data_IF_122738518109
#
_entry.id   IF_122738518109
#
_cell.length_a   1.000
_cell.length_b   1.000
_cell.length_c   1.000
_cell.angle_alpha   90.00
_cell.angle_beta   90.00
_cell.angle_gamma   90.00
#
_symmetry.space_group_name_H-M   'P 1'
#
loop_
_entity.id
_entity.type
_entity.pdbx_description
1 polymer ?
#
# COMPACT_ATOMS: atom_id res chain seq x y z
N UNK A 1 -10.07 39.81 -28.43
CA UNK A 1 -10.89 38.99 -29.58
C UNK A 1 -10.56 37.87 -30.44
N UNK A 2 -10.64 36.73 -30.92
CA UNK A 2 -10.71 34.91 -30.68
C UNK A 2 -10.92 34.80 -29.76
N UNK A 3 -12.26 34.23 -29.46
CA UNK A 3 -13.00 32.96 -30.91
C UNK A 3 -12.99 31.88 -30.10
N UNK A 4 -14.04 31.75 -29.37
CA UNK A 4 -14.32 30.09 -29.33
C UNK A 4 -14.92 29.12 -30.36
N UNK A 5 -14.31 27.89 -30.93
CA UNK A 5 -15.35 27.04 -31.44
C UNK A 5 -15.28 25.48 -30.68
N UNK A 6 -16.29 25.81 -29.62
CA UNK A 6 -16.91 24.42 -29.16
C UNK A 6 -17.30 23.14 -30.14
N UNK A 7 -16.85 22.11 -30.68
CA UNK A 7 -17.22 21.06 -31.14
C UNK A 7 -18.18 20.25 -30.16
N UNK A 8 -19.51 19.87 -30.50
CA UNK A 8 -20.10 18.88 -29.54
C UNK A 8 -19.63 17.59 -29.60
N UNK A 9 -19.18 17.12 -28.58
CA UNK A 9 -19.64 15.71 -27.93
C UNK A 9 -18.74 14.69 -28.14
N UNK A 10 -17.40 14.80 -27.02
CA UNK A 10 -16.63 14.12 -26.45
C UNK A 10 -16.20 14.43 -25.02
N UNK A 11 -17.02 13.93 -24.78
CA UNK A 11 -17.06 13.71 -22.63
C UNK A 11 -15.28 13.64 -22.14
N UNK A 12 -15.20 14.51 -21.12
CA UNK A 12 -14.12 14.01 -20.12
C UNK A 12 -13.92 12.77 -19.85
N UNK A 13 -12.27 12.74 -20.10
CA UNK A 13 -11.80 11.01 -19.53
C UNK A 13 -12.33 10.79 -17.87
N UNK A 14 -13.12 11.41 -17.28
CA UNK A 14 -13.98 11.39 -15.81
C UNK A 14 -15.41 11.27 -16.31
N UNK A 15 -16.01 10.97 -17.16
CA UNK A 15 -17.04 10.13 -17.62
C UNK A 15 -17.52 8.78 -17.77
N UNK A 16 -16.02 8.27 -17.77
CA UNK A 16 -15.88 6.74 -18.55
C UNK A 16 -16.35 5.88 -16.49
N UNK A 17 -16.58 6.49 -15.76
CA UNK A 17 -16.50 5.55 -14.30
C UNK A 17 -18.12 5.49 -14.38
N UNK A 18 -19.11 6.01 -14.61
CA UNK A 18 -20.47 5.50 -14.64
C UNK A 18 -21.10 4.49 -15.80
N UNK A 19 -20.46 3.58 -16.13
CA UNK A 19 -21.20 2.45 -17.16
C UNK A 19 -21.50 1.22 -15.27
N UNK A 20 -22.88 0.90 -15.31
CA UNK A 20 -23.74 0.14 -14.73
C UNK A 20 -22.93 -0.98 -13.98
N UNK A 21 -22.63 -1.52 -13.58
CA UNK A 21 -21.52 -2.78 -12.93
C UNK A 21 -22.93 -3.82 -14.20
N UNK A 22 -22.53 -4.03 -14.88
CA UNK A 22 -22.78 -5.52 -15.74
C UNK A 22 -22.80 -6.16 -14.75
N UNK A 23 -23.49 -7.42 -14.65
CA UNK A 23 -23.53 -8.23 -13.62
C UNK A 23 -22.45 -9.11 -13.63
N UNK A 24 -21.33 -8.80 -12.88
CA UNK A 24 -20.03 -9.83 -12.50
C UNK A 24 -19.76 -11.32 -13.10
N UNK A 25 -19.74 -11.51 -14.33
CA UNK A 25 -20.20 -13.00 -14.97
C UNK A 25 -17.99 -13.50 -14.30
N UNK A 26 -18.29 -13.80 -12.88
CA UNK A 26 -17.78 -14.99 -12.63
C UNK A 26 -17.25 -15.94 -13.35
N UNK A 27 -16.25 -16.37 -14.07
CA UNK A 27 -16.27 -17.43 -15.00
C UNK A 27 -15.80 -18.64 -15.00
N UNK A 28 -16.66 -19.20 -13.90
CA UNK A 28 -15.89 -20.73 -13.56
C UNK A 28 -16.36 -21.95 -14.29
N UNK A 29 -15.68 -22.91 -15.06
CA UNK A 29 -15.54 -23.56 -15.68
C UNK A 29 -16.32 -25.16 -14.71
N UNK A 30 -17.53 -25.29 -15.54
CA UNK A 30 -18.21 -26.63 -14.95
C UNK A 30 -18.49 -27.52 -15.96
N UNK A 31 -17.45 -28.57 -16.09
CA UNK A 31 -17.25 -30.18 -16.16
C UNK A 31 -15.99 -30.64 -16.18
N UNK A 32 -16.57 -32.09 -16.49
CA UNK A 32 -15.78 -33.44 -16.28
C UNK A 32 -14.54 -34.00 -16.06
N UNK A 33 -14.64 -34.64 -14.57
CA UNK A 33 -13.99 -35.83 -13.86
C UNK A 33 -12.35 -35.34 -13.10
N UNK A 34 -12.70 -35.21 -12.06
CA UNK A 34 -11.42 -36.13 -11.68
C UNK A 34 -9.87 -35.33 -11.43
N UNK A 35 -10.15 -34.46 -9.80
CA UNK A 35 -9.40 -34.98 -8.67
C UNK A 35 -9.85 -34.28 -7.39
N UNK A 36 -9.83 -35.07 -6.07
CA UNK A 36 -10.38 -34.63 -5.05
C UNK A 36 -9.49 -33.72 -4.32
N UNK A 37 -9.74 -32.57 -3.51
CA UNK A 37 -10.12 -32.81 -2.09
C UNK A 37 -11.27 -31.89 -1.58
N UNK A 38 -11.84 -32.44 -0.68
CA UNK A 38 -12.95 -31.40 0.25
C UNK A 38 -14.26 -31.78 1.04
N UNK A 39 -14.40 -32.83 1.89
CA UNK A 39 -15.51 -33.18 2.34
C UNK A 39 -16.64 -32.45 3.00
N UNK A 40 -17.77 -32.64 2.60
CA UNK A 40 -18.98 -32.53 3.91
C UNK A 40 -20.11 -33.54 3.22
N UNK A 41 -20.27 -34.88 3.27
CA UNK A 41 -21.34 -35.55 3.52
C UNK A 41 -21.41 -36.75 2.58
N UNK A 42 -19.89 -37.21 1.92
CA UNK A 42 -19.91 -38.57 1.17
C UNK A 42 -20.75 -38.99 -0.32
N UNK A 43 -20.55 -37.68 -0.99
CA UNK A 43 -20.34 -38.07 -2.55
C UNK A 43 -20.10 -37.06 -3.29
N UNK A 44 -18.97 -37.15 -4.17
CA UNK A 44 -18.60 -36.02 -4.96
C UNK A 44 -19.77 -36.05 -6.36
N UNK A 45 -20.53 -34.93 -6.05
CA UNK A 45 -21.45 -34.59 -7.47
C UNK A 45 -21.05 -33.43 -7.70
N UNK A 46 -20.11 -33.63 -8.96
CA UNK A 46 -19.94 -32.92 -10.03
C UNK A 46 -21.87 -31.99 -10.55
N UNK A 47 -21.53 -30.72 -10.63
CA UNK A 47 -23.04 -30.67 -11.36
C UNK A 47 -23.67 -31.08 -12.56
N UNK A 48 -24.55 -31.75 -13.03
CA UNK A 48 -24.42 -31.85 -14.42
C UNK A 48 -25.24 -31.01 -15.31
N UNK A 49 -24.58 -31.07 -16.56
CA UNK A 49 -24.82 -29.73 -17.41
C UNK A 49 -26.66 -29.85 -17.34
N UNK A 50 -27.19 -28.24 -16.53
CA UNK A 50 -28.29 -28.17 -16.47
C UNK A 50 -28.92 -27.92 -14.86
N UNK A 51 -27.88 -28.10 -14.00
CA UNK A 51 -27.86 -28.15 -12.58
C UNK A 51 -27.76 -26.91 -11.91
N UNK A 52 -28.44 -26.69 -11.14
CA UNK A 52 -28.36 -25.55 -10.17
C UNK A 52 -28.42 -25.61 -8.93
N UNK A 53 -27.29 -24.81 -8.34
CA UNK A 53 -26.96 -25.09 -6.73
C UNK A 53 -26.70 -23.57 -6.44
N UNK A 54 -26.93 -23.62 -4.78
CA UNK A 54 -26.79 -22.29 -4.57
C UNK A 54 -25.37 -22.16 -2.95
N UNK A 55 -24.72 -21.15 -3.45
CA UNK A 55 -23.23 -20.95 -2.59
C UNK A 55 -23.37 -19.62 -1.72
N UNK A 56 -23.76 -19.84 -1.16
CA UNK A 56 -23.72 -18.39 0.27
C UNK A 56 -25.05 -17.63 -0.24
N UNK A 57 -24.23 -16.16 -1.17
CA UNK A 57 -25.47 -15.42 -1.51
C UNK A 57 -25.32 -15.82 -3.26
N UNK A 58 -24.58 -16.29 -3.60
CA UNK A 58 -25.24 -16.12 -5.25
C UNK A 58 -25.71 -18.43 -5.44
N UNK A 59 -26.64 -18.11 -6.13
CA UNK A 59 -27.53 -19.00 -7.09
C UNK A 59 -26.86 -18.95 -8.43
N UNK A 60 -25.80 -20.37 -8.89
CA UNK A 60 -25.31 -20.63 -9.92
C UNK A 60 -26.00 -21.75 -10.79
N UNK A 61 -26.02 -22.02 -12.16
CA UNK A 61 -26.44 -22.96 -13.18
C UNK A 61 -25.43 -23.26 -13.91
N UNK A 62 -25.08 -24.80 -14.44
CA UNK A 62 -23.97 -25.12 -15.43
C UNK A 62 -24.58 -25.18 -16.84
N UNK A 63 -24.36 -24.23 -17.36
CA UNK A 63 -25.35 -23.98 -18.81
C UNK A 63 -23.72 -24.42 -19.89
N UNK A 64 -23.83 -25.28 -20.09
CA UNK A 64 -23.02 -25.92 -21.39
C UNK A 64 -21.59 -25.87 -20.97
N UNK A 65 -21.74 -26.66 -19.53
CA UNK A 65 -19.98 -26.49 -19.23
C UNK A 65 -19.36 -25.37 -18.51
N UNK A 66 -20.39 -24.16 -18.35
CA UNK A 66 -19.67 -22.96 -17.52
C UNK A 66 -20.86 -22.65 -15.83
N UNK A 67 -20.33 -22.72 -15.13
CA UNK A 67 -21.18 -21.89 -14.05
C UNK A 67 -21.57 -20.26 -14.44
N UNK A 68 -22.84 -19.90 -14.28
CA UNK A 68 -23.73 -19.20 -14.29
C UNK A 68 -24.07 -18.86 -13.31
N UNK A 69 -23.64 -17.51 -12.65
CA UNK A 69 -23.89 -17.08 -10.83
C UNK A 69 -24.58 -16.07 -11.10
N UNK A 70 -25.64 -15.98 -9.92
CA UNK A 70 -26.52 -14.69 -10.19
C UNK A 70 -26.42 -14.71 -8.66
N UNK A 71 -25.72 -13.25 -8.25
CA UNK A 71 -25.56 -12.61 -7.01
C UNK A 71 -26.89 -11.91 -6.30
N UNK A 72 -27.13 -12.42 -4.72
CA UNK A 72 -28.48 -12.13 -4.03
C UNK A 72 -28.40 -11.41 -2.99
N UNK A 73 -27.67 -10.25 -3.17
CA UNK A 73 -27.24 -9.57 -1.72
C UNK A 73 -27.92 -9.07 -1.32
N UNK A 74 -28.50 -8.87 0.07
CA UNK A 74 -29.39 -7.69 0.69
C UNK A 74 -29.32 -6.40 0.39
N UNK A 75 -30.07 -5.54 0.27
CA UNK A 75 -29.67 -3.98 0.19
C UNK A 75 -29.10 -3.96 1.08
N UNK A 76 -27.79 -3.32 1.30
CA UNK A 76 -27.06 -2.88 2.31
C UNK A 76 -27.48 -1.53 2.33
N UNK A 77 -27.56 -0.79 3.53
CA UNK A 77 -27.59 1.12 3.90
C UNK A 77 -26.78 0.68 5.26
N UNK A 78 -25.53 1.79 5.13
CA UNK A 78 -24.15 1.97 6.60
C UNK A 78 -24.98 3.02 6.58
N UNK A 79 -24.23 2.73 8.01
CA UNK A 79 -24.28 4.04 9.03
C UNK A 79 -23.72 4.90 8.38
N UNK A 80 -23.84 6.35 9.11
CA UNK A 80 -23.08 7.45 8.62
C UNK A 80 -21.82 7.47 8.67
N UNK A 81 -20.20 7.74 7.99
CA UNK A 81 -19.11 7.04 8.55
C UNK A 81 -18.68 5.63 8.11
N UNK A 82 -19.73 5.07 7.69
CA UNK A 82 -19.26 3.93 7.16
C UNK A 82 -19.09 3.54 5.91
N UNK A 83 -18.39 2.54 5.00
CA UNK A 83 -18.45 2.17 3.42
C UNK A 83 -18.82 1.10 3.41
N UNK A 84 -19.50 0.77 2.11
CA UNK A 84 -19.54 -0.57 1.84
C UNK A 84 -18.68 -1.20 1.35
N UNK A 85 -17.93 -2.17 1.91
CA UNK A 85 -16.66 -2.82 1.22
C UNK A 85 -16.47 -4.14 1.03
N UNK A 86 -16.43 -4.58 -0.52
CA UNK A 86 -16.41 -5.87 -0.83
C UNK A 86 -14.80 -6.41 -0.61
N UNK A 87 -14.77 -7.30 0.51
CA UNK A 87 -13.42 -8.11 0.17
C UNK A 87 -13.46 -9.18 -0.27
N UNK A 88 -11.93 -9.70 -1.08
CA UNK A 88 -11.34 -10.25 -1.64
C UNK A 88 -12.15 -11.30 -1.15
N UNK A 89 -12.56 -12.58 -2.61
CA UNK A 89 -13.30 -13.87 -1.71
C UNK A 89 -14.27 -13.49 -1.28
N UNK A 90 -15.01 -12.58 -0.46
CA UNK A 90 -16.36 -12.34 -0.44
C UNK A 90 -17.62 -12.31 -0.89
N UNK A 91 -18.74 -12.78 -0.71
CA UNK A 91 -19.48 -13.24 -1.50
C UNK A 91 -20.41 -11.28 -1.73
N UNK A 92 -20.91 -10.88 -0.06
CA UNK A 92 -21.47 -9.22 -0.58
C UNK A 92 -20.96 -8.51 0.20
N UNK A 93 -21.06 -7.56 0.20
CA UNK A 93 -19.97 -6.04 0.39
C UNK A 93 -20.45 -6.29 2.50
N UNK A 94 -19.69 -5.62 3.01
CA UNK A 94 -20.05 -4.98 4.40
C UNK A 94 -19.47 -3.94 4.97
N UNK A 95 -20.35 -3.13 5.73
CA UNK A 95 -20.19 -1.88 6.08
C UNK A 95 -18.70 -2.01 7.19
N UNK A 96 -17.92 -0.90 6.90
CA UNK A 96 -17.05 -0.57 7.73
C UNK A 96 -16.86 0.72 7.98
N UNK A 97 -16.46 1.05 9.50
CA UNK A 97 -15.68 2.44 9.49
C UNK A 97 -14.12 2.45 8.64
N UNK A 98 -14.54 3.80 7.91
CA UNK A 98 -13.19 4.11 7.57
C UNK A 98 -12.44 4.44 9.03
N UNK A 99 -11.64 3.80 9.11
CA UNK A 99 -10.38 4.31 10.25
C UNK A 99 -9.83 5.27 9.20
N UNK A 100 -9.41 6.52 9.63
CA UNK A 100 -8.93 7.43 8.72
C UNK A 100 -7.69 7.15 8.34
N UNK A 101 -7.52 6.67 7.34
CA UNK A 101 -5.80 6.74 6.45
C UNK A 101 -5.12 7.48 7.40
N UNK A 102 -4.26 7.37 8.43
CA UNK A 102 -3.75 8.35 9.13
C UNK A 102 -2.52 8.43 7.73
N UNK A 103 -2.92 9.60 7.01
CA UNK A 103 -1.60 10.41 5.90
C UNK A 103 -0.23 9.51 6.79
N UNK A 104 0.72 9.24 5.93
CA UNK A 104 1.76 8.68 5.95
C UNK A 104 2.71 10.25 6.38
N UNK A 105 2.90 10.10 7.38
CA UNK A 105 3.45 11.37 7.88
C UNK A 105 4.81 12.17 6.93
N UNK A 106 4.89 13.40 6.55
CA UNK A 106 5.52 13.49 5.82
C UNK A 106 6.79 13.52 6.64
N UNK A 107 7.87 13.77 4.88
CA UNK A 107 9.08 13.60 6.15
C UNK A 107 9.24 14.74 7.31
N UNK A 108 9.82 14.07 8.23
CA UNK A 108 10.02 15.06 9.58
C UNK A 108 11.19 15.27 10.27
N UNK A 109 11.59 15.89 11.33
CA UNK A 109 12.31 16.01 12.48
C UNK A 109 12.41 15.50 13.92
N UNK A 110 12.33 14.53 13.86
CA UNK A 110 11.72 14.00 15.43
C UNK A 110 13.13 14.02 16.07
N UNK A 111 12.91 13.29 17.61
CA UNK A 111 13.96 13.47 18.74
C UNK A 111 13.53 12.45 19.73
N UNK A 112 14.42 11.70 20.42
CA UNK A 112 14.28 10.31 20.82
C UNK A 112 15.43 10.38 21.63
N UNK A 113 15.35 9.91 23.02
CA UNK A 113 16.03 9.85 24.01
C UNK A 113 16.82 8.09 23.88
N UNK A 114 18.14 7.93 24.06
CA UNK A 114 18.60 6.58 23.34
C UNK A 114 19.95 6.40 24.69
N UNK A 115 20.07 5.61 25.16
CA UNK A 115 21.22 4.57 25.62
C UNK A 115 22.50 4.51 24.15
N UNK A 116 23.93 5.06 24.48
CA UNK A 116 24.82 5.03 23.67
C UNK A 116 25.67 4.21 24.20
N UNK A 117 25.94 3.22 23.58
CA UNK A 117 27.14 2.20 24.22
C UNK A 117 28.95 2.02 23.16
N UNK A 118 29.58 2.10 23.71
CA UNK A 118 30.89 1.89 23.01
C UNK A 118 31.89 0.81 23.39
N UNK A 119 31.80 -0.29 22.72
CA UNK A 119 32.68 -1.44 23.83
C UNK A 119 31.55 -1.51 25.61
N UNK A 120 33.13 -1.53 26.41
CA UNK A 120 32.53 -1.51 27.85
C UNK A 120 31.91 -0.09 28.36
N UNK A 121 32.07 1.23 27.37
CA UNK A 121 31.58 2.45 27.86
C UNK A 121 30.11 2.69 27.50
N UNK A 122 29.84 3.85 28.27
CA UNK A 122 28.28 3.71 27.99
C UNK A 122 27.75 5.06 28.56
N UNK A 123 26.52 5.98 28.20
CA UNK A 123 25.76 7.47 28.22
C UNK A 123 24.49 7.08 28.15
N UNK A 124 23.53 7.18 29.11
CA UNK A 124 22.26 7.02 29.10
C UNK A 124 21.18 8.48 28.88
N UNK A 125 20.34 8.60 28.78
CA UNK A 125 19.50 9.28 28.31
C UNK A 125 19.84 10.52 27.18
N UNK A 126 20.93 10.40 26.16
CA UNK A 126 21.23 11.00 25.68
C UNK A 126 20.12 11.39 24.02
N UNK A 127 20.12 12.33 23.95
CA UNK A 127 19.04 12.96 23.35
C UNK A 127 19.47 13.16 21.63
N UNK A 128 19.00 11.97 21.16
CA UNK A 128 19.73 12.45 19.42
C UNK A 128 18.34 12.32 18.75
N UNK A 129 18.42 13.49 17.39
CA UNK A 129 17.94 13.90 16.19
C UNK A 129 18.04 13.06 15.03
N UNK A 130 16.73 13.27 14.44
CA UNK A 130 16.48 11.90 13.03
C UNK A 130 15.54 12.53 12.14
N UNK A 131 16.23 11.95 11.16
CA UNK A 131 14.97 12.07 9.86
C UNK A 131 13.83 11.15 9.36
N UNK A 132 12.41 11.22 9.81
CA UNK A 132 12.20 9.83 9.55
C UNK A 132 10.19 10.81 8.78
N UNK A 133 9.62 9.45 7.75
CA UNK A 133 8.54 9.85 7.41
C UNK A 133 8.59 9.60 5.80
N UNK A 134 7.48 10.16 4.97
CA UNK A 134 7.32 9.51 3.78
C UNK A 134 8.00 11.06 2.86
N UNK A 135 8.02 10.74 1.43
CA UNK A 135 8.33 11.62 0.19
C UNK A 135 7.72 11.06 -0.87
N UNK A 136 7.25 12.06 -1.35
CA UNK A 136 6.99 11.86 -3.13
C UNK A 136 7.69 10.74 -3.73
N UNK A 137 7.65 9.61 -4.53
CA UNK A 137 8.05 8.97 -5.62
C UNK A 137 7.35 8.41 -6.27
N UNK A 138 7.69 8.58 -7.73
CA UNK A 138 6.74 8.29 -8.83
C UNK A 138 7.31 7.04 -9.92
N UNK A 139 6.87 6.44 -10.85
CA UNK A 139 7.56 5.91 -11.44
C UNK A 139 6.42 5.93 -12.82
N UNK A 140 6.74 6.15 -14.31
CA UNK A 140 6.55 6.57 -15.01
C UNK A 140 6.93 5.55 -16.58
N UNK A 141 5.66 4.90 -17.25
CA UNK A 141 6.15 3.94 -18.00
C UNK A 141 6.12 4.95 -19.71
N UNK A 142 7.42 4.68 -20.03
CA UNK A 142 7.40 5.72 -21.56
C UNK A 142 7.16 4.64 -22.52
N UNK A 143 6.97 4.89 -24.07
CA UNK A 143 6.87 4.36 -24.52
C UNK A 143 7.99 3.71 -25.58
N UNK A 144 9.24 4.61 -25.52
CA UNK A 144 10.94 4.93 -26.21
C UNK A 144 11.56 4.24 -24.82
N UNK A 145 12.53 4.13 -25.27
CA UNK A 145 14.12 4.21 -24.11
C UNK A 145 14.01 4.81 -23.15
N UNK A 146 13.93 5.23 -21.90
CA UNK A 146 14.08 3.54 -21.29
C UNK A 146 13.17 3.03 -20.92
N UNK A 147 11.81 3.32 -21.17
CA UNK A 147 10.63 2.68 -20.98
C UNK A 147 10.09 2.67 -19.65
N UNK A 148 11.41 3.18 -18.69
CA UNK A 148 11.20 3.30 -17.37
C UNK A 148 11.60 4.39 -16.72
N UNK A 149 11.07 5.44 -16.10
CA UNK A 149 11.16 6.74 -15.52
C UNK A 149 11.10 6.81 -14.13
N UNK A 150 11.65 6.39 -13.21
CA UNK A 150 11.37 6.54 -11.42
C UNK A 150 12.06 8.02 -11.44
N UNK A 151 11.60 8.79 -10.10
CA UNK A 151 11.75 9.80 -9.62
C UNK A 151 11.85 9.11 -8.20
N UNK A 152 12.87 9.12 -7.05
CA UNK A 152 12.22 8.76 -6.09
C UNK A 152 12.88 9.73 -5.09
N UNK A 153 12.45 10.65 -4.18
CA UNK A 153 13.00 11.41 -3.17
C UNK A 153 13.07 10.37 -1.70
N UNK A 154 13.84 10.80 -0.72
CA UNK A 154 13.85 10.15 0.54
C UNK A 154 13.94 11.13 1.65
N UNK A 155 13.65 11.15 3.13
CA UNK A 155 13.25 11.67 3.96
C UNK A 155 15.22 11.70 4.31
N UNK A 156 15.62 12.55 3.86
CA UNK A 156 17.10 13.29 4.31
C UNK A 156 17.22 14.13 5.45
N UNK A 157 18.65 14.52 5.92
CA UNK A 157 18.93 15.42 6.67
C UNK A 157 19.64 16.47 6.51
N UNK A 158 19.98 17.58 6.70
CA UNK A 158 20.72 19.05 6.57
C UNK A 158 21.46 18.89 7.86
N UNK A 159 22.78 19.16 7.77
CA UNK A 159 23.59 18.99 8.82
C UNK A 159 23.41 20.83 9.25
N UNK A 160 23.74 21.11 10.55
CA UNK A 160 24.19 22.33 11.22
C UNK A 160 25.05 23.09 10.49
N UNK A 161 25.27 23.83 9.56
CA UNK A 161 26.46 24.68 9.16
C UNK A 161 27.25 24.83 10.01
N UNK A 162 27.02 25.50 11.06
CA UNK A 162 28.18 25.95 11.86
C UNK A 162 28.74 25.45 12.77
N UNK A 163 28.42 23.85 12.98
CA UNK A 163 28.29 23.03 14.22
C UNK A 163 27.65 21.66 13.95
N UNK A 164 28.12 21.19 12.43
CA UNK A 164 27.43 19.72 12.26
C UNK A 164 27.64 18.56 12.86
N UNK A 165 28.60 18.34 14.18
CA UNK A 165 28.77 17.43 14.99
C UNK A 165 28.28 17.55 15.99
N UNK A 166 28.42 17.09 17.13
CA UNK A 166 28.42 17.23 19.12
C UNK A 166 29.18 15.70 19.20
N UNK A 167 30.36 16.36 20.11
CA UNK A 167 30.80 15.28 20.92
C UNK A 167 30.58 15.21 22.28
N UNK A 168 30.42 13.95 22.43
CA UNK A 168 30.15 13.25 23.48
C UNK A 168 31.12 12.36 24.67
N UNK A 169 31.10 12.37 25.61
CA UNK A 169 32.21 11.41 26.76
C UNK A 169 31.30 10.02 27.34
N UNK A 170 31.26 9.34 26.57
CA UNK A 170 31.03 8.09 27.48
C UNK A 170 31.65 7.82 28.49
N UNK A 171 30.91 7.24 29.13
CA UNK A 171 32.27 6.81 30.93
C UNK A 171 32.23 4.71 30.71
N UNK A 172 33.50 5.01 31.02
CA UNK A 172 33.75 4.10 31.10
C UNK A 172 34.42 3.14 32.62
N UNK A 173 34.39 2.14 32.35
CA UNK A 173 35.05 1.33 33.40
C UNK A 173 36.46 1.66 33.97
N UNK A 174 36.74 2.08 35.55
CA UNK A 174 38.26 2.71 35.86
C UNK A 174 38.33 3.60 35.50
N UNK A 175 37.70 4.76 35.32
CA UNK A 175 37.46 5.76 35.07
C UNK A 175 37.53 6.76 33.75
N UNK A 176 38.24 6.06 32.65
CA UNK A 176 38.35 6.58 31.49
C UNK A 176 37.10 7.27 30.69
N UNK A 177 37.41 7.71 29.58
CA UNK A 177 36.17 8.52 28.61
C UNK A 177 36.83 7.75 27.13
N UNK A 178 35.56 7.82 26.28
CA UNK A 178 35.58 7.21 24.83
C UNK A 178 34.63 8.24 24.29
N UNK A 179 35.00 8.71 23.16
CA UNK A 179 34.05 9.75 22.45
C UNK A 179 33.57 9.04 21.48
N UNK A 180 32.16 9.81 21.40
CA UNK A 180 31.31 9.57 20.20
C UNK A 180 30.72 11.08 20.04
N UNK A 181 30.62 10.78 18.59
CA UNK A 181 30.28 11.77 17.40
C UNK A 181 29.12 11.50 16.98
N UNK A 182 27.99 12.71 17.05
CA UNK A 182 26.43 13.02 17.02
C UNK A 182 26.30 13.90 16.12
N UNK A 183 25.83 14.02 14.61
CA UNK A 183 25.62 14.75 13.67
C UNK A 183 24.29 15.92 14.58
N UNK A 184 24.48 16.89 14.37
CA UNK A 184 23.60 18.02 15.11
C UNK A 184 22.84 18.54 13.23
N UNK A 185 21.21 17.87 13.33
CA UNK A 185 20.58 18.00 12.36
C UNK A 185 20.11 19.10 12.22
N UNK A 186 20.23 20.27 11.34
CA UNK A 186 19.30 21.48 11.42
C UNK A 186 17.90 21.12 11.37
N UNK A 187 17.60 20.21 10.05
CA UNK A 187 16.08 20.71 9.23
C UNK A 187 16.26 18.79 8.45
N UNK A 188 14.69 18.48 8.30
CA UNK A 188 14.95 17.25 7.51
C UNK A 188 14.01 17.44 6.42
N UNK A 189 14.27 17.28 5.03
CA UNK A 189 13.75 17.33 3.44
C UNK A 189 13.67 16.05 2.63
N UNK A 190 12.03 16.43 1.97
CA UNK A 190 12.79 15.66 0.69
C UNK A 190 13.78 15.94 -0.21
N UNK A 191 14.62 15.17 -0.54
CA UNK A 191 15.57 15.51 -1.44
C UNK A 191 16.11 13.59 -2.09
N UNK A 192 16.81 13.69 -3.57
CA UNK A 192 16.98 12.71 -4.55
C UNK A 192 17.98 11.44 -3.29
N UNK A 193 17.11 10.45 -3.72
CA UNK A 193 17.47 9.30 -2.91
C UNK A 193 19.07 9.39 -3.07
N UNK A 194 20.43 9.17 -2.58
CA UNK A 194 21.91 8.77 -2.44
C UNK A 194 21.54 7.01 -2.62
N UNK A 195 21.32 6.73 -3.84
CA UNK A 195 21.88 5.47 -4.34
C UNK A 195 23.22 5.28 -4.45
N UNK A 196 23.90 4.21 -3.76
CA UNK A 196 25.39 3.91 -3.49
C UNK A 196 25.11 3.31 -5.23
N UNK A 197 26.72 3.64 -5.48
CA UNK A 197 27.20 3.92 -6.58
C UNK A 197 27.62 2.26 -6.72
N UNK A 198 26.49 1.19 -7.39
CA UNK A 198 27.00 -0.30 -7.30
C UNK A 198 27.98 -0.25 -8.84
N UNK A 199 28.24 0.58 -9.85
CA UNK A 199 29.37 0.72 -10.39
C UNK A 199 30.49 0.40 -10.46
N UNK A 200 31.08 -0.12 -9.45
CA UNK A 200 32.42 -0.67 -8.84
C UNK A 200 32.66 -1.87 -8.51
N UNK A 201 32.38 -2.68 -9.68
CA UNK A 201 32.68 -4.25 -9.51
C UNK A 201 33.46 -4.75 -10.65
#
# INVERSE_FOLDING_TARGET
MWQQQLAPGELGLCEQTCREPDATETQGNCKENLQEEGWRGGSPYSPQPGSEWQEACESCRCISGRSVCTQHCPLLTCAQGEVAVQEPGSCCPTCRQETPEEQPASCRHLTELRNLTKGPCYLDQVEVTYCSGHCPSSTNVLLEEPYLQSQCDCCSYRLDPDNPVRILNLHCPGGRTELVVLPVIHSCQCSECQGGDFSKR
#
